data_IF_293209439599
#
_entry.id   IF_293209439599
#
_cell.length_a   1.000
_cell.length_b   1.000
_cell.length_c   1.000
_cell.angle_alpha   90.00
_cell.angle_beta   90.00
_cell.angle_gamma   90.00
#
_symmetry.space_group_name_H-M   'P 1'
#
loop_
_entity.id
_entity.type
_entity.pdbx_description
1 polymer ?
#
# COMPACT_ATOMS: atom_id res chain seq x y z
N UNK A 1 14.82 1.09 27.62
CA UNK A 1 15.11 1.94 26.50
C UNK A 1 16.02 1.85 25.68
N UNK A 2 14.84 1.61 24.09
CA UNK A 2 15.88 1.44 23.39
C UNK A 2 16.64 2.78 22.88
N UNK A 3 17.73 2.79 22.36
CA UNK A 3 18.22 3.54 22.46
C UNK A 3 18.53 3.56 20.84
N UNK A 4 18.24 4.56 20.25
CA UNK A 4 18.13 4.70 18.66
C UNK A 4 19.64 4.82 18.87
N UNK A 5 20.32 4.80 17.73
CA UNK A 5 21.83 4.68 17.20
C UNK A 5 21.85 6.44 17.22
N UNK A 6 23.27 6.78 17.48
CA UNK A 6 23.42 8.23 17.57
C UNK A 6 23.97 8.68 16.09
N UNK A 7 24.57 7.44 15.21
CA UNK A 7 24.91 7.80 13.99
C UNK A 7 24.12 7.67 13.19
N UNK A 8 24.08 8.83 12.16
CA UNK A 8 23.26 8.99 10.98
C UNK A 8 23.42 8.67 9.62
N UNK A 9 24.43 7.44 9.26
CA UNK A 9 24.92 7.49 8.25
C UNK A 9 24.22 5.80 7.56
N UNK A 10 22.82 5.84 6.56
CA UNK A 10 23.17 4.89 6.36
C UNK A 10 22.62 5.28 4.43
N UNK A 11 23.27 3.97 4.22
CA UNK A 11 23.30 4.24 2.33
C UNK A 11 21.62 4.06 2.29
N UNK A 12 21.03 4.22 1.37
CA UNK A 12 19.71 3.81 0.64
C UNK A 12 20.18 2.93 0.10
N UNK A 13 18.76 1.73 0.00
CA UNK A 13 18.97 0.44 -1.06
C UNK A 13 18.87 0.70 -2.16
N UNK A 14 18.62 1.61 -2.99
CA UNK A 14 18.57 1.91 -4.36
C UNK A 14 19.71 3.10 -5.00
N UNK A 15 20.41 3.92 -4.39
CA UNK A 15 21.41 4.96 -4.74
C UNK A 15 22.61 4.58 -4.27
N UNK A 16 23.78 4.07 -4.79
CA UNK A 16 25.23 3.71 -4.22
C UNK A 16 25.48 5.27 -3.44
N UNK A 17 24.64 6.26 -3.16
CA UNK A 17 25.10 7.65 -2.50
C UNK A 17 24.69 7.49 -1.47
N UNK A 18 25.83 7.72 0.04
CA UNK A 18 25.94 8.00 1.08
C UNK A 18 25.08 9.59 1.26
N UNK A 19 24.13 9.17 2.02
CA UNK A 19 23.00 10.43 2.12
C UNK A 19 23.04 10.01 3.45
N UNK A 20 23.38 11.33 4.41
CA UNK A 20 23.43 11.91 5.35
C UNK A 20 21.89 12.14 5.96
N UNK A 21 20.84 11.13 5.97
CA UNK A 21 19.90 11.18 6.85
C UNK A 21 19.82 9.74 8.10
N UNK A 22 19.52 10.44 9.19
CA UNK A 22 18.75 10.37 10.47
C UNK A 22 17.70 9.46 10.12
N UNK A 23 17.75 8.11 10.40
CA UNK A 23 16.36 7.82 10.47
C UNK A 23 15.44 8.24 11.68
N UNK A 24 14.17 9.36 11.15
CA UNK A 24 13.44 9.95 11.51
C UNK A 24 13.34 9.36 12.87
N UNK A 25 13.55 10.33 14.24
CA UNK A 25 13.61 9.63 15.55
C UNK A 25 11.60 9.92 15.61
N UNK A 26 11.15 9.16 15.89
CA UNK A 26 9.44 9.15 15.98
C UNK A 26 8.93 10.37 16.97
N UNK A 27 10.34 10.61 18.23
CA UNK A 27 9.56 11.51 18.83
C UNK A 27 9.60 13.14 18.42
N UNK A 28 10.78 13.36 17.08
CA UNK A 28 10.82 14.16 16.63
C UNK A 28 9.94 14.97 15.81
N UNK A 29 9.26 14.18 15.61
CA UNK A 29 7.48 14.13 15.03
C UNK A 29 6.09 13.91 15.65
N UNK A 30 6.24 14.43 17.10
CA UNK A 30 4.95 13.79 18.01
C UNK A 30 3.79 14.24 17.33
N UNK A 31 2.84 13.26 17.37
CA UNK A 31 1.58 13.43 17.19
C UNK A 31 0.94 14.82 17.76
N UNK A 32 0.72 15.71 17.08
CA UNK A 32 -0.14 16.29 17.66
C UNK A 32 -1.35 16.49 17.55
N UNK A 33 -2.35 16.06 18.96
CA UNK A 33 -3.76 15.31 18.45
C UNK A 33 -4.56 16.15 17.89
N UNK A 34 -4.84 17.42 17.49
CA UNK A 34 -5.53 18.07 16.84
C UNK A 34 -5.29 18.75 15.75
N UNK A 35 -4.14 18.65 15.38
CA UNK A 35 -3.55 18.70 13.62
C UNK A 35 -2.77 17.40 12.91
N UNK A 36 -2.54 16.40 13.68
CA UNK A 36 -1.69 15.66 12.98
C UNK A 36 -2.47 14.23 12.65
N UNK A 37 -3.90 14.38 13.16
CA UNK A 37 -4.61 13.01 12.69
C UNK A 37 -5.37 12.86 11.06
N UNK A 38 -4.87 12.42 10.45
CA UNK A 38 -5.80 11.63 9.16
C UNK A 38 -7.14 11.64 9.34
N UNK A 39 -7.65 11.62 8.23
CA UNK A 39 -9.26 11.45 8.19
C UNK A 39 -9.50 10.15 8.86
N UNK A 40 -8.47 8.77 8.82
CA UNK A 40 -8.96 7.39 8.85
C UNK A 40 -8.75 7.54 10.49
N UNK A 41 -7.74 8.13 11.15
CA UNK A 41 -7.71 8.14 12.25
C UNK A 41 -8.48 8.95 13.72
N UNK A 42 -9.05 9.87 12.28
CA UNK A 42 -10.09 10.61 13.53
C UNK A 42 -11.59 10.07 13.40
N UNK A 43 -12.37 9.72 12.32
CA UNK A 43 -13.29 9.03 11.99
C UNK A 43 -13.16 7.82 13.05
N UNK A 44 -12.56 6.69 12.76
CA UNK A 44 -12.26 5.26 12.91
C UNK A 44 -11.68 4.84 13.61
N UNK A 45 -12.06 5.59 15.55
CA UNK A 45 -11.14 5.46 16.42
C UNK A 45 -11.99 3.67 17.08
N UNK A 46 -11.06 3.08 17.53
CA UNK A 46 -11.05 1.57 17.94
C UNK A 46 -11.18 1.79 19.24
N UNK A 47 -12.61 1.16 20.17
CA UNK A 47 -12.89 1.24 20.74
C UNK A 47 -12.19 0.62 22.28
N UNK A 48 -11.33 -0.22 21.91
CA UNK A 48 -10.34 -1.00 22.78
C UNK A 48 -9.44 -0.60 22.69
N UNK A 49 -8.78 0.85 21.95
CA UNK A 49 -7.34 1.02 22.41
C UNK A 49 -6.82 1.29 23.75
N UNK A 50 -8.08 2.18 24.52
CA UNK A 50 -7.25 2.73 25.72
C UNK A 50 -7.31 1.27 26.48
N UNK A 51 -8.03 0.19 26.40
CA UNK A 51 -7.72 -1.14 26.97
C UNK A 51 -6.55 -1.66 26.36
N UNK A 52 -6.38 -1.91 25.66
CA UNK A 52 -5.01 -2.18 25.29
C UNK A 52 -4.11 -1.32 25.85
N UNK A 53 -3.81 -0.32 25.86
CA UNK A 53 -2.67 0.69 26.47
C UNK A 53 -2.76 0.33 27.59
N UNK A 54 -3.36 -0.02 29.12
CA UNK A 54 -3.80 -0.53 30.05
C UNK A 54 -3.37 -1.39 30.14
N UNK A 55 -3.32 -2.31 29.44
CA UNK A 55 -3.57 -3.69 29.51
C UNK A 55 -1.85 -4.46 29.43
N UNK A 56 -1.84 -4.85 30.84
CA UNK A 56 -0.02 -5.65 31.05
C UNK A 56 0.34 -6.44 29.79
N UNK A 57 1.77 -6.56 28.92
CA UNK A 57 1.83 -7.30 28.70
C UNK A 57 2.13 -9.24 29.78
N UNK A 58 1.86 -10.09 28.77
CA UNK A 58 1.89 -11.40 29.64
C UNK A 58 3.23 -11.40 29.27
N UNK A 59 3.67 -12.57 30.11
CA UNK A 59 5.14 -12.68 30.82
C UNK A 59 6.00 -13.73 29.35
N UNK A 60 5.03 -14.48 28.76
CA UNK A 60 5.48 -15.17 27.99
C UNK A 60 4.30 -15.25 26.68
N UNK A 61 4.57 -15.51 25.65
CA UNK A 61 3.87 -15.42 24.30
C UNK A 61 4.80 -16.80 23.55
N UNK A 62 3.78 -17.23 22.35
CA UNK A 62 4.78 -18.30 21.64
C UNK A 62 4.68 -17.11 20.23
N UNK A 63 4.02 -15.97 20.16
CA UNK A 63 4.63 -15.26 18.66
C UNK A 63 4.34 -13.91 19.27
N UNK A 64 5.24 -12.60 19.31
CA UNK A 64 5.36 -11.33 19.73
C UNK A 64 5.63 -10.62 17.75
N UNK A 65 4.65 -9.91 17.82
CA UNK A 65 4.40 -8.95 16.70
C UNK A 65 4.07 -7.45 17.02
N UNK A 66 5.79 -6.95 16.79
CA UNK A 66 6.44 -4.99 16.81
C UNK A 66 5.59 -4.51 15.45
N UNK A 67 4.89 -3.79 15.92
CA UNK A 67 4.00 -2.99 15.11
C UNK A 67 2.64 -3.45 14.28
N UNK A 68 1.66 -2.81 14.44
CA UNK A 68 0.34 -2.52 14.22
C UNK A 68 -0.24 -2.15 13.12
N UNK A 69 0.60 -2.02 12.02
CA UNK A 69 0.39 -1.64 10.67
C UNK A 69 -0.43 -2.32 10.36
N UNK A 70 -0.33 -2.59 9.07
CA UNK A 70 -1.44 -3.23 7.64
C UNK A 70 -0.19 -4.57 7.75
N UNK A 71 0.66 -4.73 7.38
CA UNK A 71 1.96 -5.90 7.56
C UNK A 71 1.51 -6.65 8.98
N UNK A 72 1.50 -5.71 9.94
CA UNK A 72 1.79 -6.70 11.26
C UNK A 72 -0.04 -7.20 11.78
N UNK A 73 -0.93 -5.93 11.50
CA UNK A 73 -1.76 -6.83 11.63
C UNK A 73 -2.82 -8.09 10.75
N UNK A 74 -2.07 -7.97 9.41
CA UNK A 74 -2.73 -9.17 8.44
C UNK A 74 -2.00 -10.08 9.00
N UNK A 75 -0.44 -9.97 9.65
CA UNK A 75 0.59 -11.49 10.13
C UNK A 75 -0.41 -12.12 11.43
N UNK A 76 -1.06 -11.42 12.29
CA UNK A 76 -1.67 -11.56 13.63
C UNK A 76 -2.94 -12.20 12.95
N UNK A 77 -4.05 -11.44 12.11
CA UNK A 77 -5.00 -12.59 11.59
C UNK A 77 -4.95 -13.70 10.60
N UNK A 78 -3.95 -13.80 10.25
CA UNK A 78 -3.45 -15.12 9.54
C UNK A 78 -2.83 -15.80 10.74
N UNK A 79 -2.27 -16.01 11.73
CA UNK A 79 -2.31 -16.73 12.70
C UNK A 79 -2.89 -17.30 13.14
N UNK A 80 -3.87 -16.12 13.76
CA UNK A 80 -5.46 -16.28 14.55
C UNK A 80 -6.41 -17.24 13.71
N UNK A 81 -6.04 -17.28 12.17
CA UNK A 81 -6.97 -18.40 11.78
C UNK A 81 -6.63 -19.58 11.16
N UNK A 82 -5.05 -19.25 11.02
CA UNK A 82 -3.98 -21.29 11.10
C UNK A 82 -3.64 -21.87 11.98
N UNK A 83 -3.61 -21.03 12.85
CA UNK A 83 -3.16 -21.52 14.26
C UNK A 83 -3.62 -20.77 15.31
N UNK A 84 -5.04 -21.04 15.62
CA UNK A 84 -5.87 -20.18 16.98
C UNK A 84 -5.27 -20.81 18.10
N UNK A 85 -4.37 -21.79 18.21
CA UNK A 85 -4.15 -22.51 19.87
C UNK A 85 -2.39 -21.48 20.19
N UNK A 86 -2.10 -20.24 19.29
CA UNK A 86 -1.20 -19.46 19.63
C UNK A 86 -1.21 -18.38 20.22
N UNK A 87 -0.23 -18.42 21.46
CA UNK A 87 -0.84 -17.26 22.15
C UNK A 87 0.39 -15.80 20.94
N UNK A 88 -0.66 -15.24 20.68
CA UNK A 88 0.15 -14.02 19.76
C UNK A 88 0.08 -12.29 20.52
N UNK A 89 0.92 -11.77 20.67
CA UNK A 89 0.83 -10.28 21.24
C UNK A 89 1.23 -9.18 19.90
N UNK A 90 0.73 -8.44 19.75
CA UNK A 90 0.48 -7.37 18.79
C UNK A 90 1.04 -6.42 19.74
N UNK A 91 2.12 -5.53 19.43
CA UNK A 91 2.57 -4.80 20.13
C UNK A 91 2.71 -3.41 19.42
N UNK A 92 2.02 -2.07 20.06
CA UNK A 92 2.64 -0.96 19.36
C UNK A 92 3.03 0.06 20.39
N UNK A 93 3.77 1.04 19.64
CA UNK A 93 4.21 1.93 20.63
C UNK A 93 3.51 3.37 20.81
N UNK A 94 2.41 3.59 19.78
CA UNK A 94 1.86 4.45 19.60
C UNK A 94 0.02 4.38 19.83
N UNK A 95 -0.58 4.83 18.83
CA UNK A 95 -2.09 4.52 18.61
C UNK A 95 -1.85 3.12 17.77
N UNK A 96 -2.94 2.20 17.66
CA UNK A 96 -2.80 0.97 16.64
C UNK A 96 -3.13 1.49 15.07
N UNK A 97 -2.63 0.97 14.51
CA UNK A 97 -2.49 1.72 13.07
C UNK A 97 -2.10 2.87 12.64
N UNK A 98 -1.77 3.87 13.68
CA UNK A 98 -1.62 5.33 13.51
C UNK A 98 -0.68 5.36 12.62
N UNK A 99 0.68 4.85 12.09
CA UNK A 99 1.84 5.44 11.34
C UNK A 99 1.63 4.91 9.82
N UNK A 100 1.65 4.51 8.84
CA UNK A 100 1.98 4.81 7.72
C UNK A 100 0.61 3.93 7.33
N UNK A 101 -0.05 3.23 7.83
CA UNK A 101 -0.92 2.75 7.37
C UNK A 101 -2.30 3.60 7.97
N UNK A 102 -2.38 4.29 9.14
CA UNK A 102 -3.36 5.14 9.11
C UNK A 102 -3.45 6.75 8.80
N UNK A 103 -2.04 6.96 8.15
CA UNK A 103 -1.89 8.24 6.89
C UNK A 103 -1.59 7.82 5.60
N UNK A 104 -2.20 7.22 5.19
CA UNK A 104 -2.31 6.69 3.36
C UNK A 104 -3.65 7.24 2.99
N UNK A 105 -3.45 7.49 1.49
CA UNK A 105 -4.03 8.16 0.48
C UNK A 105 -5.39 7.14 0.24
N UNK A 106 -6.17 6.12 0.40
CA UNK A 106 -7.04 4.76 0.83
C UNK A 106 -6.80 4.19 -0.56
N UNK A 107 -4.82 3.86 -1.12
CA UNK A 107 -5.21 3.46 -2.76
C UNK A 107 -5.03 1.90 -2.26
N UNK A 108 -5.68 1.36 -2.98
CA UNK A 108 -5.76 -0.04 -3.69
C UNK A 108 -5.26 -0.39 -4.80
N UNK A 109 -4.37 0.21 -5.11
CA UNK A 109 -3.32 0.33 -6.43
C UNK A 109 -2.43 -1.03 -6.82
N UNK A 110 -2.14 -1.21 -7.94
CA UNK A 110 -0.86 -1.81 -8.34
C UNK A 110 -0.14 -1.30 -9.68
N UNK A 111 1.14 -0.71 -9.08
CA UNK A 111 1.90 -0.01 -10.12
C UNK A 111 2.30 -1.30 -11.01
N UNK A 112 1.38 -1.92 -11.96
CA UNK A 112 1.74 -2.98 -12.19
C UNK A 112 2.69 -3.45 -13.25
N UNK A 113 2.72 -2.41 -14.42
CA UNK A 113 3.88 -2.75 -15.48
C UNK A 113 4.66 -1.66 -15.28
N UNK A 114 4.67 -0.57 -14.41
CA UNK A 114 5.93 0.56 -14.67
C UNK A 114 7.04 -0.18 -14.04
N UNK A 115 8.03 0.61 -15.11
CA UNK A 115 9.61 0.03 -14.61
C UNK A 115 9.68 -1.94 -15.03
N UNK A 116 8.91 -1.82 -15.69
CA UNK A 116 9.80 -3.62 -15.91
C UNK A 116 10.49 -4.06 -16.42
N UNK A 117 10.83 -2.98 -17.45
CA UNK A 117 12.10 -2.83 -18.24
C UNK A 117 13.20 -3.13 -17.43
N UNK A 118 13.63 -1.68 -16.61
CA UNK A 118 14.71 -1.39 -15.76
C UNK A 118 14.72 -2.51 -14.74
N UNK A 119 13.60 -2.96 -13.79
CA UNK A 119 13.43 -3.76 -12.74
C UNK A 119 13.74 -5.51 -13.62
N UNK A 120 13.61 -5.66 -14.51
CA UNK A 120 14.25 -6.99 -15.43
C UNK A 120 15.72 -7.03 -15.79
N UNK A 121 16.28 -5.86 -15.85
CA UNK A 121 17.62 -5.58 -16.41
C UNK A 121 18.55 -5.45 -14.56
N UNK A 122 17.59 -5.25 -13.89
CA UNK A 122 18.52 -5.34 -12.67
C UNK A 122 18.67 -7.16 -11.89
N UNK A 123 16.89 -7.43 -11.63
CA UNK A 123 17.01 -8.83 -11.17
C UNK A 123 16.95 -9.86 -12.47
N UNK A 124 16.90 -10.02 -13.35
CA UNK A 124 16.32 -10.63 -14.37
C UNK A 124 14.99 -10.46 -14.66
N UNK A 125 14.51 -11.05 -15.96
CA UNK A 125 12.73 -11.27 -16.30
C UNK A 125 12.06 -12.09 -15.11
N UNK A 126 12.43 -13.32 -14.83
CA UNK A 126 11.72 -14.25 -13.67
C UNK A 126 11.67 -13.56 -12.86
N UNK A 127 12.88 -13.16 -12.13
CA UNK A 127 12.33 -11.99 -11.01
C UNK A 127 11.23 -11.12 -10.89
N UNK A 128 11.69 -10.35 -11.54
CA UNK A 128 11.01 -9.10 -12.17
C UNK A 128 9.30 -9.68 -12.31
N UNK A 129 9.32 -10.61 -12.77
CA UNK A 129 7.36 -11.21 -13.24
C UNK A 129 7.36 -11.89 -11.75
N UNK A 130 7.81 -12.48 -10.80
CA UNK A 130 7.62 -13.08 -9.23
C UNK A 130 7.25 -11.75 -8.83
N UNK A 131 7.48 -10.60 -9.14
CA UNK A 131 7.48 -9.26 -7.92
C UNK A 131 6.12 -9.07 -8.72
N UNK A 132 6.13 -8.51 -9.94
CA UNK A 132 4.85 -8.10 -10.36
C UNK A 132 3.52 -8.87 -9.66
N UNK A 133 3.85 -10.36 -10.39
CA UNK A 133 2.72 -10.93 -9.73
C UNK A 133 2.74 -11.19 -8.03
N UNK A 134 3.73 -10.66 -7.29
CA UNK A 134 3.58 -10.78 -5.84
C UNK A 134 2.20 -9.40 -5.39
N UNK A 135 2.87 -8.16 -5.96
CA UNK A 135 2.58 -7.32 -5.70
C UNK A 135 0.70 -7.31 -6.41
N UNK A 136 0.26 -8.86 -7.62
CA UNK A 136 -1.18 -8.85 -7.43
C UNK A 136 -1.41 -9.80 -6.63
N UNK A 137 -0.87 -10.92 -6.22
CA UNK A 137 -1.66 -11.60 -5.00
C UNK A 137 -1.99 -10.82 -3.69
N UNK A 138 -1.03 -9.75 -3.48
CA UNK A 138 -1.07 -8.87 -2.02
C UNK A 138 -2.32 -8.39 -2.79
N UNK A 139 -2.87 -7.53 -3.64
CA UNK A 139 -4.17 -6.92 -3.74
C UNK A 139 -5.14 -8.08 -3.88
N UNK A 140 -5.44 -8.67 -4.53
CA UNK A 140 -6.39 -9.75 -3.93
C UNK A 140 -6.63 -10.64 -2.95
N UNK A 141 -5.14 -11.10 -2.09
CA UNK A 141 -5.32 -11.28 -0.74
C UNK A 141 -6.05 -10.08 0.31
N UNK A 142 -5.61 -8.70 0.28
CA UNK A 142 -6.78 -7.74 0.91
C UNK A 142 -7.63 -7.88 0.32
N UNK A 143 -8.64 -7.97 -0.48
CA UNK A 143 -9.51 -7.72 -0.87
C UNK A 143 -10.62 -9.02 -0.69
N UNK A 144 -9.93 -10.11 -0.86
CA UNK A 144 -10.15 -11.54 -0.25
C UNK A 144 -10.40 -11.19 1.73
N UNK A 145 -9.86 -10.49 2.21
CA UNK A 145 -9.43 -10.93 3.66
C UNK A 145 -11.16 -9.35 3.89
N UNK A 146 -11.13 -8.83 3.12
CA UNK A 146 -11.89 -7.72 3.42
C UNK A 146 -13.63 -7.85 3.15
N UNK A 147 -14.23 -9.02 2.29
CA UNK A 147 -14.60 -9.47 1.88
C UNK A 147 -15.16 -10.83 2.79
N UNK A 148 -14.26 -11.37 3.42
CA UNK A 148 -14.70 -12.27 4.72
C UNK A 148 -14.53 -12.28 5.59
N UNK A 149 -14.28 -10.43 6.25
CA UNK A 149 -14.54 -10.13 7.64
C UNK A 149 -15.75 -9.19 7.25
N UNK A 150 -16.23 -9.68 5.86
CA UNK A 150 -17.97 -8.53 5.75
C UNK A 150 -17.62 -6.63 5.75
N UNK A 151 -16.11 -6.77 5.97
CA UNK A 151 -15.95 -5.59 6.38
C UNK A 151 -16.11 -4.02 5.10
N UNK A 152 -16.93 -4.47 4.02
CA UNK A 152 -16.84 -4.06 2.73
C UNK A 152 -17.73 -2.62 2.67
N UNK A 153 -18.28 -2.23 3.88
CA UNK A 153 -18.98 -1.19 3.77
C UNK A 153 -18.60 -0.21 4.54
N UNK A 154 -17.82 -0.98 5.93
CA UNK A 154 -16.68 -0.61 7.29
C UNK A 154 -15.63 0.74 6.40
N UNK A 155 -15.18 -0.56 5.32
CA UNK A 155 -13.75 0.12 4.91
C UNK A 155 -14.22 1.35 3.42
N UNK A 156 -15.21 1.41 3.03
CA UNK A 156 -15.81 2.18 2.09
C UNK A 156 -14.83 1.73 0.68
N UNK A 157 -14.72 0.02 0.99
CA UNK A 157 -14.09 -0.80 -0.76
C UNK A 157 -14.93 -0.25 -1.69
N UNK A 158 -13.89 0.62 -2.50
CA UNK A 158 -14.92 1.19 -3.89
C UNK A 158 -13.47 0.25 -5.03
N UNK A 159 -13.61 -0.43 -5.73
CA UNK A 159 -13.08 -0.87 -6.65
C UNK A 159 -13.57 -0.58 -8.26
N UNK A 160 -13.50 0.60 -8.18
CA UNK A 160 -13.36 1.42 -9.53
C UNK A 160 -12.36 1.83 -10.66
N UNK A 161 -11.41 1.21 -10.60
CA UNK A 161 -9.97 0.72 -11.39
C UNK A 161 -8.95 2.44 -11.09
N UNK A 162 -8.03 2.43 -11.63
CA UNK A 162 -7.46 3.88 -11.30
C UNK A 162 -7.06 4.00 -12.58
N UNK A 163 -6.88 5.53 -12.77
CA UNK A 163 -6.52 5.67 -14.05
C UNK A 163 -5.01 6.06 -13.71
N UNK A 164 -4.01 6.05 -14.70
CA UNK A 164 -2.96 6.21 -14.86
C UNK A 164 -2.63 7.64 -16.11
N UNK A 165 -2.50 8.66 -15.78
CA UNK A 165 -2.33 10.15 -16.69
C UNK A 165 -0.46 10.26 -16.99
N UNK A 166 -0.17 10.15 -18.28
CA UNK A 166 1.26 11.12 -17.96
C UNK A 166 1.12 12.40 -18.74
N UNK A 167 2.62 13.10 -18.18
CA UNK A 167 2.47 14.33 -18.32
C UNK A 167 3.24 14.27 -19.94
N UNK A 168 4.07 13.56 -20.30
CA UNK A 168 4.48 13.43 -21.23
C UNK A 168 3.88 12.13 -22.26
N UNK A 169 4.38 12.39 -24.01
CA UNK A 169 4.65 11.76 -24.88
C UNK A 169 5.50 10.17 -24.59
N UNK A 170 6.76 10.68 -24.05
CA UNK A 170 8.02 10.30 -23.77
C UNK A 170 7.42 9.00 -22.53
N UNK A 171 6.57 9.69 -21.56
CA UNK A 171 6.38 8.69 -20.14
C UNK A 171 5.61 7.96 -20.62
N UNK A 172 4.23 8.29 -21.69
CA UNK A 172 3.43 7.05 -21.90
C UNK A 172 4.25 6.03 -22.92
N UNK A 173 4.98 6.27 -24.23
CA UNK A 173 6.04 5.80 -24.53
C UNK A 173 6.86 4.12 -23.86
N UNK A 174 7.19 5.10 -23.09
CA UNK A 174 8.00 4.26 -22.05
C UNK A 174 7.23 3.47 -20.95
N UNK A 175 6.08 3.27 -20.34
CA UNK A 175 4.93 2.55 -20.02
C UNK A 175 4.42 2.13 -20.74
N UNK A 176 4.14 1.87 -22.20
CA UNK A 176 4.02 1.37 -23.77
C UNK A 176 4.59 -0.02 -23.12
N UNK A 177 6.22 0.08 -23.77
CA UNK A 177 7.53 -0.75 -23.97
C UNK A 177 7.29 -1.38 -22.78
N UNK A 178 7.11 -0.93 -21.43
CA UNK A 178 7.15 -1.89 -20.40
C UNK A 178 6.07 -2.87 -20.54
N UNK A 179 4.56 -2.05 -20.47
CA UNK A 179 3.71 -3.11 -21.12
C UNK A 179 3.56 -4.36 -21.97
N UNK A 180 4.36 -4.02 -23.36
CA UNK A 180 4.50 -5.00 -24.35
C UNK A 180 5.29 -6.04 -23.75
N UNK A 181 6.41 -5.62 -23.23
CA UNK A 181 7.88 -6.51 -22.68
C UNK A 181 7.05 -7.68 -21.58
N UNK A 182 6.34 -7.03 -20.65
CA UNK A 182 5.70 -8.03 -19.70
C UNK A 182 4.84 -9.19 -20.16
N UNK A 183 4.49 -8.88 -21.37
CA UNK A 183 3.33 -9.55 -22.27
C UNK A 183 3.96 -10.29 -22.85
N UNK A 184 5.09 -9.89 -23.79
CA UNK A 184 6.04 -10.89 -24.31
C UNK A 184 6.60 -11.92 -23.54
N UNK A 185 7.18 -11.89 -22.31
CA UNK A 185 7.33 -12.93 -21.02
C UNK A 185 6.42 -13.32 -20.25
N UNK A 186 4.65 -13.24 -20.62
CA UNK A 186 3.92 -14.11 -19.93
C UNK A 186 3.26 -13.38 -19.22
N UNK A 187 3.25 -12.15 -18.94
CA UNK A 187 2.59 -11.40 -17.66
C UNK A 187 1.27 -11.13 -18.55
N UNK A 188 0.18 -11.20 -17.66
CA UNK A 188 -0.95 -10.95 -18.54
C UNK A 188 -1.43 -9.27 -17.58
N UNK A 189 -1.46 -8.41 -17.78
CA UNK A 189 -1.92 -6.73 -17.51
C UNK A 189 -3.35 -7.05 -16.86
N UNK A 190 -3.55 -6.62 -15.83
CA UNK A 190 -4.96 -6.17 -16.23
C UNK A 190 -5.27 -4.92 -16.06
N UNK A 191 -5.77 -4.45 -17.33
CA UNK A 191 -6.78 -3.12 -17.74
C UNK A 191 -6.90 -3.00 -19.11
N UNK A 192 -7.02 -1.57 -19.66
CA UNK A 192 -7.40 -1.05 -20.77
C UNK A 192 -6.55 0.16 -21.18
N UNK A 193 -5.50 0.12 -22.64
CA UNK A 193 -5.02 1.60 -22.78
C UNK A 193 -6.04 2.36 -23.55
N UNK A 194 -6.22 3.43 -23.27
CA UNK A 194 -7.22 4.46 -23.74
C UNK A 194 -6.46 4.79 -25.15
N UNK A 195 -7.09 4.48 -25.52
CA UNK A 195 -6.17 5.37 -27.09
C UNK A 195 -7.02 6.88 -27.37
N UNK A 196 -5.86 7.79 -27.18
CA UNK A 196 -6.72 9.17 -28.19
C UNK A 196 -7.69 9.57 -29.08
N UNK A 197 -8.57 9.74 -27.68
CA UNK A 197 -9.91 10.52 -28.53
C UNK A 197 -10.24 11.68 -27.72
N UNK A 198 -10.65 12.62 -28.15
CA UNK A 198 -10.59 14.07 -27.92
C UNK A 198 -11.61 14.53 -26.91
N UNK A 199 -12.00 13.64 -26.27
CA UNK A 199 -13.27 13.50 -25.17
C UNK A 199 -13.27 12.34 -23.74
N UNK A 200 -11.99 12.31 -23.43
CA UNK A 200 -11.72 11.32 -22.33
C UNK A 200 -12.55 12.07 -21.13
N UNK A 201 -12.55 13.26 -20.82
CA UNK A 201 -12.41 13.97 -19.29
C UNK A 201 -13.56 15.12 -19.73
N UNK A 202 -15.17 14.84 -19.36
CA UNK A 202 -15.63 15.66 -19.66
C UNK A 202 -16.15 15.89 -18.33
N UNK A 203 -15.42 17.38 -17.79
CA UNK A 203 -15.76 17.54 -16.31
C UNK A 203 -16.64 18.30 -15.82
N UNK A 204 -17.90 17.48 -14.97
CA UNK A 204 -19.40 18.11 -14.88
C UNK A 204 -18.76 18.15 -13.25
N UNK A 205 -18.51 19.99 -13.07
CA UNK A 205 -18.86 20.09 -11.16
C UNK A 205 -19.78 20.59 -11.05
N UNK A 206 -20.44 20.67 -9.46
CA UNK A 206 -19.72 19.90 -8.53
C UNK A 206 -21.59 19.29 -7.55
N UNK A 207 -21.63 18.71 -6.39
CA UNK A 207 -20.21 18.52 -5.73
C UNK A 207 -20.05 16.90 -5.04
N UNK A 208 -18.53 17.18 -5.88
CA UNK A 208 -17.57 15.89 -5.48
C UNK A 208 -17.90 14.69 -6.44
N UNK A 209 -18.39 14.77 -7.67
CA UNK A 209 -18.89 13.08 -8.75
C UNK A 209 -18.12 13.74 -9.89
N UNK A 210 -16.70 13.70 -10.62
CA UNK A 210 -16.03 13.41 -11.74
C UNK A 210 -16.51 12.24 -12.06
N UNK A 211 -17.65 12.38 -12.80
CA UNK A 211 -17.89 10.81 -13.79
C UNK A 211 -16.91 10.96 -15.15
N UNK A 212 -15.63 10.09 -15.04
CA UNK A 212 -15.26 9.89 -16.37
C UNK A 212 -15.91 8.69 -17.11
N UNK A 213 -17.00 9.51 -18.53
CA UNK A 213 -17.39 8.60 -18.93
C UNK A 213 -16.49 8.09 -20.43
N UNK A 214 -15.48 7.14 -20.42
CA UNK A 214 -14.53 6.79 -21.33
C UNK A 214 -15.88 6.44 -22.37
N UNK A 215 -15.73 7.40 -23.38
CA UNK A 215 -16.80 6.69 -24.97
C UNK A 215 -15.36 6.16 -25.71
N UNK A 216 -14.80 5.63 -25.78
CA UNK A 216 -13.49 5.19 -26.65
C UNK A 216 -13.11 3.82 -26.91
N UNK A 217 -12.39 4.13 -28.25
CA UNK A 217 -11.88 2.49 -28.52
C UNK A 217 -11.13 1.99 -27.62
N UNK A 218 -11.60 1.45 -26.36
CA UNK A 218 -10.52 1.15 -25.10
C UNK A 218 -9.98 -0.04 -25.89
N UNK A 219 -8.66 -0.58 -25.77
CA UNK A 219 -8.05 -2.05 -26.40
C UNK A 219 -7.83 -2.47 -24.81
N UNK A 220 -8.30 -3.54 -24.63
CA UNK A 220 -8.25 -4.61 -23.00
C UNK A 220 -6.95 -4.92 -23.83
N UNK A 221 -5.34 -5.00 -22.57
CA UNK A 221 -4.31 -5.06 -22.73
C UNK A 221 -4.30 -6.04 -21.46
#
# INVERSE_FOLDING_TARGET
MATWPSDSVWSPQTHNEQIYARAPNPAEFPEVPAISKSYWIREHRLDFEEECARTSLPSEVDVVIIGSGITGATVAYQISRSQPDLCVALIESRGLCTGATGRNGGHIGRPEVYHFRELAEEVGVKEALKLKRFGQKNRNMMVEAINELEAVAEVDLQLNGTIVVFETAEEKEEFVADLESAKQHGHEPEGYLIKETSDVLSVRTPPFTATISIDTDAVRV
#
